data_IF_561777977863
#
_entry.id   IF_561777977863
#
_cell.length_a   1.000
_cell.length_b   1.000
_cell.length_c   1.000
_cell.angle_alpha   90.00
_cell.angle_beta   90.00
_cell.angle_gamma   90.00
#
_symmetry.space_group_name_H-M   'P 1'
#
loop_
_entity.id
_entity.type
_entity.pdbx_description
1 polymer ?
#
# COMPACT_ATOMS: atom_id res chain seq x y z
N UNK A 1 12.16 23.73 -52.19
CA UNK A 1 11.75 24.78 -51.03
C UNK A 1 10.92 23.76 -49.91
N UNK A 2 11.17 23.07 -48.70
CA UNK A 2 10.26 22.11 -48.40
C UNK A 2 10.44 22.79 -47.13
N UNK A 3 8.91 23.43 -47.17
CA UNK A 3 8.38 23.57 -45.46
C UNK A 3 8.38 22.57 -44.56
N UNK A 4 8.96 22.60 -43.43
CA UNK A 4 8.99 21.98 -42.08
C UNK A 4 7.39 21.71 -41.64
N UNK A 5 6.70 21.17 -41.62
CA UNK A 5 5.99 21.52 -40.50
C UNK A 5 6.54 20.99 -39.12
N UNK A 6 6.92 22.38 -38.49
CA UNK A 6 7.00 22.46 -36.58
C UNK A 6 5.49 23.33 -36.48
N UNK A 7 4.98 22.77 -35.63
CA UNK A 7 3.78 23.68 -34.84
C UNK A 7 4.92 24.82 -33.96
N UNK A 8 4.21 26.45 -34.48
CA UNK A 8 4.49 27.27 -33.88
C UNK A 8 4.96 27.42 -32.34
N UNK A 9 5.74 27.49 -31.65
CA UNK A 9 5.93 27.40 -30.37
C UNK A 9 6.99 26.71 -29.38
N UNK A 10 7.22 27.08 -28.19
CA UNK A 10 8.88 26.39 -27.66
C UNK A 10 8.50 24.63 -28.00
N UNK A 11 9.71 24.23 -28.21
CA UNK A 11 9.40 22.76 -28.30
C UNK A 11 9.61 22.10 -26.78
N UNK A 12 8.66 21.14 -26.65
CA UNK A 12 8.66 20.00 -25.26
C UNK A 12 10.22 20.53 -25.23
N UNK A 13 10.62 20.35 -23.74
CA UNK A 13 11.81 20.83 -23.08
C UNK A 13 12.55 21.74 -23.01
N UNK A 14 12.36 22.65 -24.07
CA UNK A 14 12.97 23.80 -23.80
C UNK A 14 12.63 24.56 -22.95
N UNK A 15 13.95 25.10 -22.09
CA UNK A 15 13.91 26.15 -21.18
C UNK A 15 15.14 27.81 -21.74
N UNK A 16 13.91 28.42 -21.49
CA UNK A 16 13.73 30.13 -21.78
C UNK A 16 14.79 30.70 -20.80
N UNK A 17 15.31 30.16 -19.67
CA UNK A 17 15.53 30.68 -18.68
C UNK A 17 16.89 30.86 -18.95
N UNK A 18 17.95 31.72 -18.09
CA UNK A 18 19.26 32.04 -18.50
C UNK A 18 19.65 30.79 -17.58
N UNK A 19 20.90 30.03 -18.00
CA UNK A 19 21.34 28.91 -16.95
C UNK A 19 21.46 29.85 -15.36
N UNK A 20 22.08 30.83 -15.15
CA UNK A 20 22.00 31.16 -13.92
C UNK A 20 20.41 31.40 -13.19
N UNK A 21 19.94 31.29 -13.30
CA UNK A 21 18.27 32.14 -13.33
C UNK A 21 17.69 30.56 -12.88
N UNK A 22 18.15 29.80 -13.82
CA UNK A 22 17.99 27.78 -13.63
C UNK A 22 18.48 27.37 -12.47
N UNK A 23 19.80 27.47 -12.59
CA UNK A 23 20.03 26.76 -11.28
C UNK A 23 20.09 27.16 -10.00
N UNK A 24 19.25 28.97 -9.71
CA UNK A 24 19.02 29.22 -8.71
C UNK A 24 17.88 28.68 -8.52
N UNK A 25 16.82 28.70 -9.53
CA UNK A 25 15.28 28.49 -9.00
C UNK A 25 15.60 26.68 -8.54
N UNK A 26 16.35 25.67 -9.29
CA UNK A 26 16.58 24.58 -8.13
C UNK A 26 17.13 24.34 -7.10
N UNK A 27 18.10 24.90 -7.05
CA UNK A 27 18.99 25.35 -5.63
C UNK A 27 18.16 25.88 -4.55
N UNK A 28 16.82 26.77 -4.98
CA UNK A 28 15.93 27.07 -3.92
C UNK A 28 14.56 26.04 -3.84
N UNK A 29 14.08 25.13 -4.56
CA UNK A 29 13.39 23.97 -4.84
C UNK A 29 14.17 23.00 -3.82
N UNK A 30 15.54 22.35 -4.05
CA UNK A 30 16.00 21.70 -3.21
C UNK A 30 16.06 21.86 -1.70
N UNK A 31 16.06 23.38 -1.41
CA UNK A 31 16.98 23.92 -0.29
C UNK A 31 15.28 24.64 0.64
N UNK A 32 14.42 24.99 0.31
CA UNK A 32 13.06 25.61 0.60
C UNK A 32 11.84 24.57 -0.16
N UNK A 33 11.64 24.06 -0.97
CA UNK A 33 10.38 23.31 -1.17
C UNK A 33 10.62 21.74 -1.04
N UNK A 34 11.75 20.92 -0.99
CA UNK A 34 12.03 19.75 -0.77
C UNK A 34 12.70 19.29 0.64
N UNK A 35 11.87 20.14 1.54
CA UNK A 35 11.82 20.24 3.43
C UNK A 35 10.73 19.12 3.59
N UNK A 36 10.59 18.75 5.04
CA UNK A 36 9.35 17.94 5.85
C UNK A 36 8.67 18.56 6.19
N UNK A 37 8.59 20.26 6.33
CA UNK A 37 8.02 20.99 6.74
C UNK A 37 6.64 21.47 5.91
N UNK A 38 7.07 21.52 4.63
CA UNK A 38 5.55 21.23 3.63
C UNK A 38 5.18 22.81 3.14
N UNK A 39 6.47 23.44 3.05
CA UNK A 39 6.00 25.25 2.73
C UNK A 39 4.83 25.21 0.90
N UNK A 40 4.03 26.34 1.21
CA UNK A 40 3.24 25.87 -0.28
C UNK A 40 4.11 26.64 -1.22
N UNK A 41 3.31 26.19 -2.42
CA UNK A 41 4.20 27.32 -3.50
C UNK A 41 3.97 28.65 -3.62
N UNK A 42 3.33 29.17 -3.10
CA UNK A 42 3.41 30.68 -2.54
C UNK A 42 4.29 31.09 -1.66
N UNK A 43 4.68 30.63 -1.03
CA UNK A 43 5.91 30.69 -0.08
C UNK A 43 7.21 30.17 -1.06
N UNK A 44 7.66 29.10 -1.64
CA UNK A 44 8.51 29.19 -2.49
C UNK A 44 8.62 30.51 -3.39
N UNK A 45 7.61 31.02 -4.39
CA UNK A 45 7.75 31.55 -5.12
C UNK A 45 7.88 33.06 -4.44
N UNK A 46 7.81 33.41 -3.30
CA UNK A 46 8.71 34.97 -2.55
C UNK A 46 9.74 34.36 -2.47
N UNK A 47 10.27 33.07 -1.87
CA UNK A 47 11.99 33.07 -1.69
C UNK A 47 12.93 32.96 -2.98
N UNK A 48 12.11 32.44 -4.23
CA UNK A 48 12.83 32.82 -5.28
C UNK A 48 12.74 33.93 -5.71
N UNK A 49 12.04 34.71 -5.53
CA UNK A 49 11.88 36.20 -6.35
C UNK A 49 12.90 37.05 -5.04
N UNK A 50 13.10 36.57 -4.02
CA UNK A 50 13.64 37.17 -2.96
C UNK A 50 15.02 37.14 -3.28
N UNK A 51 15.36 36.07 -3.22
CA UNK A 51 16.95 35.26 -3.57
C UNK A 51 17.45 35.89 -4.86
N UNK A 52 16.55 35.84 -5.67
CA UNK A 52 16.95 36.45 -7.17
C UNK A 52 17.58 37.89 -7.01
N UNK A 53 16.51 38.58 -6.36
CA UNK A 53 16.50 40.47 -6.31
C UNK A 53 17.85 40.44 -5.86
N UNK A 54 18.52 40.07 -4.61
CA UNK A 54 19.43 40.42 -4.30
C UNK A 54 20.76 39.87 -4.66
N UNK A 55 20.71 39.61 -5.97
CA UNK A 55 21.35 38.83 -6.61
C UNK A 55 21.59 39.76 -7.91
N UNK A 56 20.89 39.99 -8.42
CA UNK A 56 20.40 40.96 -9.25
C UNK A 56 19.94 40.83 -10.24
N UNK A 57 19.39 39.29 -10.56
CA UNK A 57 18.72 38.58 -11.25
C UNK A 57 17.54 38.94 -11.80
N UNK A 58 16.88 38.65 -12.88
CA UNK A 58 15.20 39.34 -13.39
C UNK A 58 14.57 37.56 -12.85
N UNK A 59 13.34 37.66 -11.44
CA UNK A 59 12.94 36.58 -10.93
C UNK A 59 12.53 35.84 -12.02
N UNK A 60 12.22 34.21 -11.91
CA UNK A 60 11.28 33.79 -12.85
C UNK A 60 9.64 34.27 -12.89
N UNK A 61 8.69 33.88 -13.57
CA UNK A 61 7.61 33.76 -13.38
C UNK A 61 6.98 32.76 -12.62
N UNK A 62 5.70 32.82 -11.84
CA UNK A 62 5.44 31.89 -11.25
C UNK A 62 4.92 30.44 -11.73
N UNK A 63 4.67 30.81 -12.98
CA UNK A 63 4.23 29.56 -14.10
C UNK A 63 5.35 28.83 -14.84
N UNK A 64 6.15 29.51 -13.99
CA UNK A 64 7.97 28.74 -14.44
C UNK A 64 8.23 27.65 -13.68
N UNK A 65 8.11 28.75 -12.41
CA UNK A 65 8.59 27.69 -11.09
C UNK A 65 7.41 26.33 -10.74
N UNK A 66 6.01 26.64 -10.72
CA UNK A 66 5.08 25.76 -11.34
C UNK A 66 5.46 24.41 -12.38
N UNK A 67 5.71 24.93 -13.49
CA UNK A 67 6.65 23.97 -14.61
C UNK A 67 7.61 23.21 -13.93
N UNK A 68 8.20 23.51 -13.26
CA UNK A 68 9.79 23.26 -12.70
C UNK A 68 9.28 22.46 -11.43
N UNK A 69 8.01 22.44 -10.55
CA UNK A 69 7.54 21.57 -9.66
C UNK A 69 7.16 20.85 -10.08
N UNK A 70 6.42 20.36 -11.37
CA UNK A 70 6.12 19.37 -12.41
C UNK A 70 6.66 18.40 -12.65
N UNK A 71 7.96 19.10 -12.98
CA UNK A 71 8.99 18.26 -13.85
C UNK A 71 9.70 17.80 -12.61
N UNK A 72 9.51 17.74 -11.70
CA UNK A 72 10.25 16.85 -9.87
C UNK A 72 9.63 15.52 -10.25
N UNK A 73 10.74 14.50 -10.40
CA UNK A 73 9.80 12.92 -9.54
C UNK A 73 9.49 13.25 -8.51
N UNK A 74 8.22 12.62 -8.99
CA UNK A 74 7.09 12.43 -8.02
C UNK A 74 7.30 11.73 -6.91
N UNK A 75 8.17 10.75 -6.81
CA UNK A 75 8.98 9.61 -5.79
C UNK A 75 9.60 10.58 -5.07
N UNK A 76 11.29 10.95 -5.49
CA UNK A 76 11.63 11.60 -4.80
C UNK A 76 11.05 13.03 -3.89
N UNK A 77 10.44 13.78 -4.63
CA UNK A 77 9.48 14.75 -3.96
C UNK A 77 8.63 14.57 -2.65
N UNK A 78 7.82 13.29 -2.87
CA UNK A 78 7.06 12.53 -1.89
C UNK A 78 7.73 12.10 -0.50
N UNK A 79 8.95 11.24 -1.05
CA UNK A 79 10.86 10.55 -0.27
C UNK A 79 10.73 11.91 0.85
N UNK A 80 11.02 13.22 -0.03
CA UNK A 80 12.40 14.34 0.63
C UNK A 80 10.88 14.77 1.83
N UNK A 81 9.52 15.25 1.00
CA UNK A 81 8.83 16.37 2.01
C UNK A 81 7.55 15.05 2.64
N UNK A 82 8.23 13.41 3.25
CA UNK A 82 7.36 12.88 3.58
C UNK A 82 5.94 12.74 3.32
N UNK A 83 5.71 12.82 2.49
CA UNK A 83 4.27 12.43 1.65
C UNK A 83 3.78 11.05 1.39
N UNK A 84 3.53 10.48 2.56
CA UNK A 84 3.73 9.06 3.00
C UNK A 84 2.35 8.27 1.66
N UNK A 85 1.43 9.32 1.76
CA UNK A 85 0.24 8.81 0.86
C UNK A 85 0.88 8.58 -0.86
N UNK A 86 1.64 9.58 -0.84
CA UNK A 86 2.48 9.87 -2.81
C UNK A 86 2.95 8.79 -2.56
N UNK A 87 3.94 9.31 -1.28
CA UNK A 87 5.26 7.75 -2.09
C UNK A 87 4.90 6.41 -2.33
N UNK A 88 3.63 5.94 -1.38
CA UNK A 88 3.26 4.93 -1.42
C UNK A 88 2.51 4.39 -2.86
N UNK A 89 1.75 5.68 -3.69
CA UNK A 89 1.05 5.50 -4.53
C UNK A 89 2.54 5.70 -5.84
N UNK A 90 3.48 6.01 -5.97
CA UNK A 90 4.73 6.32 -6.88
C UNK A 90 5.10 5.16 -6.58
N UNK A 91 5.42 4.74 -5.41
CA UNK A 91 6.58 4.18 -5.41
C UNK A 91 6.61 2.57 -5.99
N UNK A 92 6.57 2.29 -7.09
CA UNK A 92 6.83 0.24 -7.96
C UNK A 92 6.91 -0.28 -6.78
N UNK A 93 6.13 -1.24 -6.28
CA UNK A 93 6.32 -2.62 -5.92
C UNK A 93 7.24 -4.17 -6.37
N UNK A 94 8.14 -3.82 -5.98
CA UNK A 94 9.12 -4.76 -6.45
C UNK A 94 9.23 -5.88 -5.39
N UNK A 95 8.18 -7.02 -5.85
CA UNK A 95 7.88 -8.36 -5.05
C UNK A 95 6.92 -8.82 -4.96
N UNK A 96 6.35 -9.15 -6.70
CA UNK A 96 5.05 -10.12 -6.22
C UNK A 96 5.15 -11.37 -5.47
N UNK A 97 4.99 -11.67 -4.44
CA UNK A 97 4.36 -13.09 -3.49
C UNK A 97 3.71 -14.06 -4.90
N UNK A 98 4.80 -14.56 -5.61
CA UNK A 98 4.03 -15.80 -6.79
C UNK A 98 4.33 -17.06 -6.57
N UNK A 99 3.04 -17.68 -6.41
CA UNK A 99 2.81 -19.09 -6.21
C UNK A 99 2.68 -20.12 -7.23
N UNK A 100 3.27 -21.16 -6.92
CA UNK A 100 3.33 -21.83 -8.75
C UNK A 100 2.31 -22.52 -9.07
N UNK A 101 1.14 -22.83 -7.69
CA UNK A 101 0.12 -23.95 -7.89
C UNK A 101 -0.81 -23.05 -6.39
N UNK A 102 -2.49 -23.65 -6.78
CA UNK A 102 -3.44 -24.05 -5.09
C UNK A 102 -2.46 -24.07 -4.23
N UNK A 103 -2.61 -23.79 -2.97
CA UNK A 103 -1.82 -24.11 -1.77
C UNK A 103 -0.54 -24.17 -1.56
N UNK A 104 0.28 -23.55 -2.21
CA UNK A 104 1.34 -23.48 -2.79
C UNK A 104 1.89 -22.33 -1.17
N UNK A 105 0.81 -20.93 -1.62
CA UNK A 105 1.03 -20.30 -0.54
C UNK A 105 -0.05 -19.66 -0.03
N UNK A 106 -0.42 -19.55 1.45
CA UNK A 106 -1.69 -18.75 1.99
C UNK A 106 -1.37 -17.65 2.09
N UNK A 107 -1.58 -16.49 2.05
CA UNK A 107 -1.69 -15.28 2.53
C UNK A 107 -2.95 -15.26 4.04
N UNK A 108 -2.42 -14.58 5.13
CA UNK A 108 -3.35 -14.64 6.10
C UNK A 108 -2.88 -13.02 6.86
N UNK A 109 -4.56 -12.33 6.58
CA UNK A 109 -4.29 -11.06 7.31
C UNK A 109 -5.21 -10.29 8.11
N UNK A 110 -5.11 -9.78 9.08
CA UNK A 110 -6.50 -9.49 10.01
C UNK A 110 -6.85 -7.91 9.69
N UNK A 111 -8.29 -7.90 8.89
CA UNK A 111 -8.81 -6.28 9.27
C UNK A 111 -10.25 -5.53 10.30
N UNK A 112 -9.91 -4.51 10.45
CA UNK A 112 -11.44 -4.46 11.06
C UNK A 112 -12.08 -3.64 9.82
N UNK A 113 -13.75 -4.95 9.94
CA UNK A 113 -14.45 -4.95 8.69
C UNK A 113 -15.42 -3.78 8.67
N UNK A 114 -15.64 -3.15 7.63
CA UNK A 114 -16.57 -1.97 7.47
C UNK A 114 -17.79 -2.04 8.04
N UNK A 115 -18.27 -2.94 8.92
CA UNK A 115 -19.89 -3.33 8.94
C UNK A 115 -19.90 -3.06 10.22
N UNK A 116 -20.74 -2.59 10.81
CA UNK A 116 -21.23 -2.14 12.23
C UNK A 116 -22.18 -2.86 12.73
N UNK A 117 -21.45 -4.06 13.77
CA UNK A 117 -22.80 -4.89 13.95
C UNK A 117 -23.35 -4.56 15.57
N UNK A 118 -25.24 -4.99 15.37
CA UNK A 118 -25.57 -4.33 16.53
C UNK A 118 -26.45 -5.21 17.00
N UNK A 119 -26.45 -5.01 18.55
CA UNK A 119 -27.51 -6.29 19.40
C UNK A 119 -28.95 -6.84 18.61
N UNK A 120 -28.95 -7.58 18.58
CA UNK A 120 -30.39 -8.81 17.86
C UNK A 120 -31.47 -7.80 18.60
N UNK A 121 -31.53 -7.66 19.87
CA UNK A 121 -33.14 -6.91 20.42
C UNK A 121 -32.92 -5.51 20.54
N UNK A 122 -32.35 -4.94 20.86
CA UNK A 122 -32.00 -3.65 21.54
C UNK A 122 -31.84 -2.59 20.03
N UNK A 123 -31.41 -3.65 19.07
CA UNK A 123 -30.07 -2.75 17.95
C UNK A 123 -29.28 -1.68 18.29
N UNK A 124 -28.90 -1.61 19.71
CA UNK A 124 -27.34 -0.78 19.87
C UNK A 124 -26.55 -1.35 19.21
N UNK A 125 -25.34 -0.30 18.83
CA UNK A 125 -24.09 -0.38 18.19
C UNK A 125 -23.22 -1.43 18.84
N UNK A 126 -22.87 -2.49 18.97
CA UNK A 126 -21.84 -3.09 19.85
C UNK A 126 -20.36 -2.48 19.32
N UNK A 127 -20.02 -2.45 17.81
CA UNK A 127 -18.65 -2.22 17.12
C UNK A 127 -18.91 -2.99 15.67
N UNK A 128 -17.60 -2.51 15.78
CA UNK A 128 -17.30 -2.81 14.15
C UNK A 128 -16.28 -4.37 14.87
N UNK A 129 -16.51 -5.52 14.00
CA UNK A 129 -15.66 -6.33 14.69
C UNK A 129 -14.24 -6.49 13.52
N UNK A 130 -13.53 -7.64 14.09
CA UNK A 130 -11.80 -7.71 13.58
C UNK A 130 -12.60 -9.55 12.30
N UNK A 131 -12.13 -9.32 11.36
CA UNK A 131 -12.02 -10.42 10.11
C UNK A 131 -10.76 -10.44 10.04
N UNK A 132 -10.06 -12.02 10.37
CA UNK A 132 -9.05 -12.88 10.10
C UNK A 132 -9.36 -13.21 8.26
N UNK A 133 -8.33 -12.91 7.53
CA UNK A 133 -8.69 -13.95 6.04
C UNK A 133 -7.43 -14.65 5.66
N UNK A 134 -7.83 -16.03 5.27
CA UNK A 134 -6.98 -16.74 4.27
C UNK A 134 -6.93 -16.89 3.04
N UNK A 135 -5.94 -16.54 1.79
CA UNK A 135 -5.80 -16.47 0.94
C UNK A 135 -5.32 -17.13 0.38
N UNK A 136 -5.62 -17.85 -0.89
CA UNK A 136 -4.44 -18.61 -1.90
C UNK A 136 -3.73 -17.60 -2.68
N UNK A 137 -3.17 -17.42 -2.93
CA UNK A 137 -1.77 -16.32 -3.52
C UNK A 137 -1.42 -16.76 -5.27
N UNK A 138 -2.00 -18.35 -5.88
CA UNK A 138 -2.34 -18.75 -6.58
C UNK A 138 -3.40 -18.43 -7.31
N UNK A 139 -4.78 -18.91 -6.74
CA UNK A 139 -6.06 -18.84 -7.22
C UNK A 139 -6.73 -17.23 -6.84
N UNK A 140 -6.65 -16.80 -6.00
CA UNK A 140 -6.73 -15.56 -5.14
C UNK A 140 -8.11 -16.12 -4.41
N UNK A 141 -8.33 -17.43 -3.94
CA UNK A 141 -9.53 -17.92 -3.52
C UNK A 141 -9.30 -17.74 -2.24
N UNK A 142 -10.46 -17.48 -1.45
CA UNK A 142 -10.40 -17.12 0.21
C UNK A 142 -10.48 -18.76 0.57
N UNK A 143 -9.14 -19.01 1.28
CA UNK A 143 -9.36 -19.97 1.82
C UNK A 143 -10.18 -20.54 2.60
N UNK A 144 -10.31 -19.64 4.09
CA UNK A 144 -10.87 -19.52 5.07
C UNK A 144 -10.95 -17.99 5.86
N UNK A 145 -12.00 -17.97 6.63
CA UNK A 145 -11.90 -16.79 7.36
C UNK A 145 -12.48 -17.26 8.89
N UNK A 146 -12.28 -16.00 9.95
CA UNK A 146 -12.69 -16.32 11.68
C UNK A 146 -13.21 -14.43 11.37
N UNK A 147 -14.53 -14.32 12.09
CA UNK A 147 -14.69 -12.76 12.50
C UNK A 147 -15.24 -12.95 14.01
N UNK A 148 -14.52 -12.22 14.55
CA UNK A 148 -14.56 -11.67 16.00
C UNK A 148 -14.60 -10.63 16.34
N UNK A 149 -15.48 -9.92 17.49
CA UNK A 149 -15.62 -8.90 18.20
C UNK A 149 -14.17 -8.35 19.15
N UNK A 150 -13.27 -9.38 19.50
CA UNK A 150 -12.02 -9.01 19.89
C UNK A 150 -10.64 -8.95 19.16
N UNK A 151 -9.71 -8.25 19.35
CA UNK A 151 -8.68 -7.72 18.64
C UNK A 151 -7.89 -9.17 17.59
N UNK A 152 -7.48 -8.79 17.07
CA UNK A 152 -6.56 -9.67 16.14
C UNK A 152 -5.64 -10.89 17.57
N UNK A 153 -5.69 -11.79 17.44
CA UNK A 153 -5.13 -12.71 18.47
C UNK A 153 -4.28 -14.18 18.08
N UNK A 154 -3.52 -14.60 18.69
CA UNK A 154 -3.21 -15.94 17.89
C UNK A 154 -4.54 -17.08 17.86
N UNK A 155 -5.30 -16.94 18.45
CA UNK A 155 -6.59 -17.77 18.48
C UNK A 155 -7.50 -17.83 17.29
N UNK A 156 -6.98 -16.25 16.43
CA UNK A 156 -7.94 -16.03 15.69
C UNK A 156 -7.55 -16.50 14.01
N UNK A 157 -6.02 -16.83 14.25
CA UNK A 157 -5.02 -16.92 13.26
C UNK A 157 -5.39 -18.51 13.32
N UNK A 158 -5.26 -19.07 14.60
CA UNK A 158 -5.55 -20.32 14.13
C UNK A 158 -6.42 -21.23 14.00
N UNK A 159 -7.93 -19.92 14.69
CA UNK A 159 -9.52 -20.90 14.03
C UNK A 159 -9.73 -20.26 12.20
N UNK A 160 -9.08 -18.92 12.05
CA UNK A 160 -9.12 -18.91 10.84
C UNK A 160 -8.41 -20.22 9.87
N UNK A 161 -6.91 -20.60 10.18
CA UNK A 161 -6.19 -21.83 9.64
C UNK A 161 -6.61 -23.03 9.31
N UNK A 162 -7.19 -22.96 10.84
CA UNK A 162 -8.34 -24.69 10.94
C UNK A 162 -9.49 -24.41 9.46
N UNK A 163 -10.00 -23.17 9.84
CA UNK A 163 -11.01 -23.68 8.17
C UNK A 163 -10.45 -23.24 7.32
N UNK A 164 -9.49 -22.46 6.71
CA UNK A 164 -8.66 -22.84 5.56
C UNK A 164 -8.67 -24.29 5.36
N UNK A 165 -8.01 -25.43 6.11
CA UNK A 165 -7.71 -26.55 6.06
C UNK A 165 -8.77 -27.83 5.58
N UNK A 166 -9.71 -27.27 6.70
CA UNK A 166 -10.49 -28.49 6.45
C UNK A 166 -11.76 -28.18 4.80
N UNK A 167 -12.34 -29.53 4.84
CA UNK A 167 -13.50 -29.00 3.92
C UNK A 167 -14.43 -28.19 4.58
N UNK A 168 -15.31 -27.19 3.50
CA UNK A 168 -16.43 -26.10 4.09
C UNK A 168 -17.62 -27.07 3.56
N UNK A 169 -17.60 -28.05 3.41
CA UNK A 169 -19.40 -28.85 3.15
C UNK A 169 -20.36 -28.88 4.12
N UNK A 170 -20.05 -29.06 5.29
CA UNK A 170 -20.75 -28.75 6.70
C UNK A 170 -21.04 -27.93 7.36
N UNK A 171 -20.01 -27.31 7.60
CA UNK A 171 -19.97 -25.51 7.61
C UNK A 171 -20.89 -24.67 6.58
N UNK A 172 -21.13 -24.98 5.53
CA UNK A 172 -21.95 -24.37 4.40
C UNK A 172 -23.18 -24.86 4.56
N UNK A 173 -23.28 -26.30 4.80
CA UNK A 173 -24.85 -26.98 4.63
C UNK A 173 -25.26 -26.40 6.26
N UNK A 174 -24.78 -26.21 7.23
CA UNK A 174 -25.40 -25.89 8.65
C UNK A 174 -25.94 -24.16 8.40
N UNK A 175 -25.12 -23.40 7.58
CA UNK A 175 -25.83 -22.03 7.31
C UNK A 175 -26.86 -22.02 5.98
N UNK A 176 -27.19 -23.38 5.55
CA UNK A 176 -28.17 -23.60 4.26
C UNK A 176 -27.35 -22.65 3.27
N UNK A 177 -26.36 -22.95 2.49
CA UNK A 177 -25.55 -21.90 1.70
C UNK A 177 -25.36 -23.26 0.96
N UNK A 178 -26.16 -22.92 -0.66
CA UNK A 178 -25.92 -23.80 -1.62
C UNK A 178 -24.37 -23.59 -2.79
N UNK A 179 -23.65 -22.61 -2.35
CA UNK A 179 -22.94 -22.87 -3.18
C UNK A 179 -21.64 -23.58 -2.55
N UNK A 180 -20.98 -23.44 -3.37
CA UNK A 180 -19.37 -24.55 -3.38
C UNK A 180 -18.22 -23.86 -3.43
N UNK A 181 -17.72 -24.02 -2.45
CA UNK A 181 -16.32 -23.40 -1.67
C UNK A 181 -15.05 -24.50 -1.55
N UNK A 182 -15.13 -25.22 -2.78
CA UNK A 182 -13.98 -25.91 -3.30
C UNK A 182 -12.77 -25.90 -2.77
N UNK A 183 -12.38 -25.50 -1.70
CA UNK A 183 -10.96 -25.64 -1.08
C UNK A 183 -10.73 -26.18 0.50
N UNK A 184 -9.64 -27.03 0.25
CA UNK A 184 -9.23 -27.66 1.48
C UNK A 184 -8.15 -28.16 1.37
N UNK A 185 -7.47 -28.54 2.39
CA UNK A 185 -5.81 -28.92 2.84
C UNK A 185 -4.81 -28.19 3.29
N UNK A 186 -3.89 -28.98 3.62
CA UNK A 186 -2.86 -27.83 4.08
C UNK A 186 -2.02 -27.04 2.70
N UNK A 187 -1.85 -25.49 3.34
CA UNK A 187 -0.61 -25.37 2.36
C UNK A 187 0.94 -25.28 2.65
N UNK A 188 1.46 -25.18 1.49
CA UNK A 188 3.18 -25.74 1.59
C UNK A 188 3.65 -24.49 2.63
N UNK A 189 3.23 -23.50 2.50
CA UNK A 189 3.72 -22.28 3.14
C UNK A 189 2.18 -21.05 3.19
N UNK A 190 2.16 -20.62 4.54
CA UNK A 190 1.49 -19.41 5.04
C UNK A 190 2.48 -18.38 4.88
N UNK A 191 2.12 -17.05 3.67
CA UNK A 191 2.37 -15.65 4.37
C UNK A 191 1.53 -15.04 5.48
N UNK A 192 2.61 -14.60 6.73
CA UNK A 192 1.63 -13.66 7.42
C UNK A 192 2.58 -12.08 7.81
N UNK A 193 1.82 -11.36 8.10
CA UNK A 193 2.30 -10.41 8.35
C UNK A 193 3.26 -10.26 10.03
N UNK A 194 4.17 -9.15 10.21
CA UNK A 194 4.87 -9.49 11.41
C UNK A 194 4.39 -8.75 12.70
N UNK A 195 3.11 -9.14 12.66
CA UNK A 195 2.24 -9.13 14.07
C UNK A 195 2.78 -9.84 14.88
N UNK A 196 2.96 -9.72 16.18
CA UNK A 196 2.98 -9.60 17.29
C UNK A 196 2.64 -11.77 17.68
N UNK A 197 1.10 -11.31 16.99
CA UNK A 197 0.30 -12.50 17.35
C UNK A 197 0.98 -13.95 16.30
N UNK A 198 1.38 -13.64 15.38
CA UNK A 198 2.22 -14.33 14.39
C UNK A 198 3.30 -15.18 15.38
N UNK A 199 4.26 -14.45 15.90
CA UNK A 199 5.52 -14.74 16.87
C UNK A 199 5.83 -15.49 17.34
N UNK A 200 4.52 -16.14 18.05
CA UNK A 200 4.79 -16.79 18.96
C UNK A 200 4.85 -18.69 19.00
N UNK A 201 5.59 -18.85 19.83
CA UNK A 201 6.13 -20.59 19.47
C UNK A 201 5.04 -21.63 19.21
N UNK A 202 3.97 -21.25 20.08
CA UNK A 202 2.41 -22.64 19.50
C UNK A 202 1.94 -22.62 18.20
N UNK A 203 1.92 -21.52 17.84
CA UNK A 203 1.27 -21.28 16.36
C UNK A 203 2.75 -21.96 15.39
N UNK A 204 4.08 -21.68 15.74
CA UNK A 204 5.27 -21.93 14.94
C UNK A 204 5.23 -23.51 15.13
N UNK A 205 4.97 -24.38 16.34
CA UNK A 205 5.12 -25.57 16.13
C UNK A 205 4.04 -26.38 16.01
N UNK A 206 2.49 -25.62 15.67
CA UNK A 206 1.38 -26.23 15.17
C UNK A 206 1.47 -25.84 13.31
N UNK A 207 2.30 -25.63 12.78
CA UNK A 207 2.29 -25.18 11.52
C UNK A 207 3.66 -26.15 11.39
N UNK A 208 4.94 -26.30 12.15
CA UNK A 208 6.17 -27.56 11.79
C UNK A 208 5.40 -28.54 12.19
N UNK A 209 4.90 -29.02 12.58
CA UNK A 209 3.82 -30.13 13.11
C UNK A 209 3.26 -30.65 11.62
N UNK A 210 2.25 -29.89 11.20
CA UNK A 210 1.44 -30.04 9.93
C UNK A 210 2.66 -29.77 8.67
N UNK A 211 3.96 -29.58 8.80
CA UNK A 211 4.69 -29.64 7.54
C UNK A 211 3.88 -28.19 6.86
N UNK A 212 3.93 -27.21 7.47
CA UNK A 212 3.48 -25.65 6.75
C UNK A 212 4.68 -24.70 7.33
N UNK A 213 5.32 -24.50 6.17
CA UNK A 213 6.61 -23.30 6.42
C UNK A 213 5.57 -21.96 6.18
N UNK A 214 6.26 -20.98 7.81
CA UNK A 214 5.88 -19.72 8.02
C UNK A 214 6.79 -19.13 7.32
N UNK A 215 6.46 -17.96 6.44
CA UNK A 215 7.22 -16.85 5.57
C UNK A 215 7.00 -15.72 6.06
N UNK A 216 7.91 -15.27 6.68
CA UNK A 216 8.14 -13.90 7.42
C UNK A 216 8.41 -12.62 6.10
N UNK A 217 7.81 -11.46 6.06
CA UNK A 217 8.20 -10.05 5.41
C UNK A 217 9.28 -9.68 6.03
N UNK A 218 10.19 -9.47 5.57
CA UNK A 218 12.03 -8.58 5.50
C UNK A 218 11.07 -7.52 6.66
N UNK A 219 12.32 -6.78 7.97
CA UNK A 219 11.72 -6.03 8.37
C UNK A 219 11.72 -4.78 8.03
N UNK A 220 11.00 -4.23 8.02
CA UNK A 220 10.33 -2.49 7.23
C UNK A 220 9.99 -2.44 6.15
N UNK A 221 9.71 -3.89 5.44
CA UNK A 221 9.10 -4.52 4.20
C UNK A 221 7.26 -4.38 4.48
N UNK A 222 6.69 -3.23 4.33
CA UNK A 222 4.82 -3.68 4.63
C UNK A 222 4.27 -4.01 3.67
N UNK A 223 5.29 -4.37 2.76
CA UNK A 223 4.38 -4.26 0.56
C UNK A 223 4.23 -5.13 0.07
N UNK A 224 4.18 -6.49 0.80
CA UNK A 224 3.46 -8.09 0.41
C UNK A 224 2.06 -8.42 0.38
N UNK A 225 1.56 -7.90 1.27
CA UNK A 225 0.17 -7.51 1.31
C UNK A 225 -1.21 -7.34 0.36
N UNK A 226 -0.60 -6.51 -1.14
CA UNK A 226 -1.13 -6.29 -1.61
C UNK A 226 -2.71 -7.13 -2.64
N UNK A 227 -2.34 -8.45 -2.54
CA UNK A 227 -3.20 -9.53 -2.87
C UNK A 227 -4.59 -9.36 -1.83
N UNK A 228 -4.16 -9.50 -0.68
CA UNK A 228 -5.49 -9.55 0.25
C UNK A 228 -5.88 -8.31 0.77
N UNK A 229 -4.85 -7.20 0.64
CA UNK A 229 -5.37 -5.80 1.18
C UNK A 229 -6.22 -5.12 -0.07
N UNK A 230 -6.24 -5.55 -1.61
CA UNK A 230 -6.66 -5.44 -2.88
C UNK A 230 -8.07 -5.72 -2.48
N UNK A 231 -8.45 -7.15 -1.82
CA UNK A 231 -9.98 -8.14 -1.79
C UNK A 231 -10.22 -7.17 -0.58
N UNK A 232 -9.66 -6.74 0.42
CA UNK A 232 -10.33 -6.11 2.00
C UNK A 232 -10.63 -4.62 1.51
N UNK A 233 -9.99 -3.81 0.37
CA UNK A 233 -10.50 -3.04 -0.15
C UNK A 233 -10.07 -1.25 0.70
N UNK A 234 -8.38 -1.58 0.64
CA UNK A 234 -7.94 -0.42 1.40
C UNK A 234 -7.13 0.34 0.48
#
# INVERSE_FOLDING_TARGET
MLLVETKRGNRVGQRALEARSEEFSQNAIRKYYLQPTLPPVSQLVRDIRTDCTVEGLKPPHRRTIEKRLGDLDLRQRAQRRGERKIEKATTAVPGTLVASRPLGIVQIDHTKADILVVDEETREPIGRPWSTLAMDVFSRMVTGFYLTMEAPSRLSISLCLWHSVYAKTTWLKEREISETWPVAGLPDRVHVDNGADFRNRAFKRGCENAGIAIDWPPPGAPRFGGHIERLIGT
#
